data_IF_015932842145
#
_entry.id   IF_015932842145
#
_cell.length_a   1.000
_cell.length_b   1.000
_cell.length_c   1.000
_cell.angle_alpha   90.00
_cell.angle_beta   90.00
_cell.angle_gamma   90.00
#
_symmetry.space_group_name_H-M   'P 1'
#
loop_
_entity.id
_entity.type
_entity.pdbx_description
1 polymer ?
#
# COMPACT_ATOMS: atom_id res chain seq x y z
N UNK A 1 19.84 -5.46 -10.86
CA UNK A 1 19.53 -7.03 -9.82
C UNK A 1 18.34 -7.58 -9.53
N UNK A 2 18.23 -8.73 -9.93
CA UNK A 2 17.26 -9.88 -8.83
C UNK A 2 16.85 -9.07 -7.32
N UNK A 3 15.53 -9.47 -6.77
CA UNK A 3 15.35 -9.13 -5.57
C UNK A 3 15.69 -10.16 -5.26
N UNK A 4 16.49 -11.35 -4.69
CA UNK A 4 16.97 -12.06 -4.24
C UNK A 4 18.41 -11.77 -3.72
N UNK A 5 18.90 -11.38 -5.11
CA UNK A 5 20.53 -10.50 -4.79
C UNK A 5 20.00 -9.57 -3.95
N UNK A 6 19.19 -8.44 -3.82
CA UNK A 6 19.30 -7.28 -2.91
C UNK A 6 19.22 -7.82 -1.73
N UNK A 7 18.32 -8.95 -1.38
CA UNK A 7 18.31 -9.47 -0.13
C UNK A 7 18.93 -9.70 0.22
N UNK A 8 20.02 -10.82 -0.37
CA UNK A 8 21.44 -11.22 -0.01
C UNK A 8 22.41 -10.23 0.42
N UNK A 9 22.76 -9.21 -0.28
CA UNK A 9 23.52 -7.93 0.06
C UNK A 9 22.73 -7.36 1.46
N UNK A 10 21.85 -7.14 1.68
CA UNK A 10 21.03 -6.67 3.30
C UNK A 10 21.81 -7.91 4.32
N UNK A 11 20.96 -8.85 3.69
CA UNK A 11 21.60 -10.13 4.60
C UNK A 11 22.86 -9.91 5.35
N UNK A 12 23.84 -9.71 4.07
CA UNK A 12 25.01 -9.36 4.24
C UNK A 12 25.73 -8.38 4.54
N UNK A 13 24.62 -7.41 5.14
CA UNK A 13 25.24 -5.96 5.77
C UNK A 13 26.27 -5.11 4.70
N UNK A 14 25.77 -5.45 3.23
CA UNK A 14 26.39 -4.91 2.64
C UNK A 14 25.94 -3.86 1.95
N UNK A 15 26.29 -2.40 1.79
CA UNK A 15 26.18 -0.89 1.38
C UNK A 15 25.57 -0.76 0.42
N UNK A 16 25.90 -1.63 -0.85
CA UNK A 16 24.90 -1.68 -1.80
C UNK A 16 23.70 -2.06 -1.95
N UNK A 17 23.10 -2.81 -0.72
CA UNK A 17 22.07 -3.52 -0.91
C UNK A 17 21.14 -2.06 -1.15
N UNK A 18 21.02 -0.97 -0.49
CA UNK A 18 20.56 0.39 -0.90
C UNK A 18 20.47 1.08 -1.57
N UNK A 19 21.87 1.11 -2.10
CA UNK A 19 21.83 1.54 -3.81
C UNK A 19 20.87 0.94 -5.09
N UNK A 20 21.39 -0.63 -4.68
CA UNK A 20 20.64 -1.19 -6.07
C UNK A 20 19.33 -1.13 -5.39
N UNK A 21 18.37 -1.32 -4.56
CA UNK A 21 16.99 -0.72 -3.89
C UNK A 21 16.60 0.06 -4.57
N UNK A 22 17.57 1.66 -4.67
CA UNK A 22 16.94 2.61 -4.75
C UNK A 22 17.33 2.77 -6.61
N UNK A 23 18.00 2.39 -7.10
CA UNK A 23 18.40 1.55 -8.71
C UNK A 23 17.09 0.99 -9.39
N UNK A 24 16.45 0.24 -8.86
CA UNK A 24 15.63 -0.64 -9.47
C UNK A 24 13.84 -0.24 -8.55
N UNK A 25 13.81 0.51 -7.64
CA UNK A 25 12.23 0.80 -6.78
C UNK A 25 12.54 1.91 -6.83
N UNK A 26 13.36 3.46 -6.52
CA UNK A 26 12.94 4.29 -5.93
C UNK A 26 12.13 5.07 -6.40
N UNK A 27 11.71 4.79 -8.22
CA UNK A 27 10.84 5.90 -8.77
C UNK A 27 9.47 5.40 -7.97
N UNK A 28 9.21 4.05 -8.30
CA UNK A 28 8.06 3.35 -7.53
C UNK A 28 7.84 3.92 -6.00
N UNK A 29 8.98 4.13 -5.57
CA UNK A 29 8.55 4.41 -3.88
C UNK A 29 8.24 5.93 -3.87
N UNK A 30 8.96 6.37 -4.89
CA UNK A 30 8.90 8.03 -4.73
C UNK A 30 7.19 8.14 -5.26
N UNK A 31 6.28 7.47 -6.02
CA UNK A 31 5.46 7.72 -6.46
C UNK A 31 3.93 7.24 -5.74
N UNK A 32 4.76 6.03 -4.60
CA UNK A 32 3.98 5.37 -3.71
C UNK A 32 3.74 7.06 -2.65
N UNK A 33 4.88 7.23 -2.00
CA UNK A 33 4.63 8.38 -0.81
C UNK A 33 4.40 10.16 -1.21
N UNK A 34 4.48 10.31 -2.92
CA UNK A 34 4.07 11.30 -3.36
C UNK A 34 2.18 11.27 -3.95
N UNK A 35 1.85 10.12 -3.57
CA UNK A 35 0.18 9.64 -4.08
C UNK A 35 -0.39 9.83 -2.47
N UNK A 36 0.24 9.77 -1.33
CA UNK A 36 -0.13 10.37 -0.15
C UNK A 36 -0.01 11.06 0.17
N UNK A 37 1.49 11.85 -0.17
CA UNK A 37 2.01 12.91 0.66
C UNK A 37 1.60 14.48 -0.20
N UNK A 38 1.52 14.15 -1.81
CA UNK A 38 1.67 15.58 -2.65
C UNK A 38 2.76 16.32 -2.62
N UNK A 39 3.91 16.16 -1.83
CA UNK A 39 4.70 17.17 -1.56
C UNK A 39 6.21 15.81 -1.74
N UNK A 40 6.81 17.02 -2.75
CA UNK A 40 7.98 15.81 -3.09
C UNK A 40 9.04 15.58 -2.03
N UNK A 41 9.29 16.85 -1.40
CA UNK A 41 10.16 16.69 -0.68
C UNK A 41 10.01 16.14 0.69
N UNK A 42 8.91 16.09 1.08
CA UNK A 42 8.27 15.12 1.93
C UNK A 42 8.67 13.43 1.54
N UNK A 43 7.87 13.08 0.53
CA UNK A 43 8.13 12.22 -0.35
C UNK A 43 9.59 11.33 -0.48
N UNK A 44 10.47 12.15 -0.96
CA UNK A 44 12.52 12.10 -1.21
C UNK A 44 12.50 11.53 0.47
N UNK A 45 12.20 11.95 1.99
CA UNK A 45 12.43 12.29 3.28
C UNK A 45 12.05 10.94 3.33
N UNK A 46 10.64 10.45 3.32
CA UNK A 46 9.76 9.23 3.50
C UNK A 46 10.59 7.71 2.83
N UNK A 47 11.26 8.06 1.64
CA UNK A 47 12.15 6.76 0.93
C UNK A 47 13.20 7.08 1.48
N UNK A 48 14.25 8.15 1.67
CA UNK A 48 14.98 7.38 2.74
C UNK A 48 15.23 7.40 3.74
N UNK A 49 13.63 7.39 4.53
CA UNK A 49 13.51 6.42 5.90
C UNK A 49 13.24 5.17 5.52
N UNK A 50 12.33 4.83 4.24
CA UNK A 50 12.14 3.37 4.01
C UNK A 50 13.23 2.74 4.05
N UNK A 51 14.50 3.03 3.49
CA UNK A 51 15.58 2.68 3.22
C UNK A 51 16.40 2.16 4.44
N UNK A 52 16.67 2.92 5.45
CA UNK A 52 16.84 2.86 6.64
C UNK A 52 15.80 1.52 7.59
N UNK A 53 15.27 1.81 7.75
CA UNK A 53 13.80 0.38 7.78
C UNK A 53 14.03 -0.66 7.43
N UNK A 54 14.44 -0.75 6.06
CA UNK A 54 14.87 -2.35 5.21
C UNK A 54 16.27 -2.50 5.61
N UNK A 55 17.12 -1.73 5.78
CA UNK A 55 18.48 -1.90 6.77
C UNK A 55 18.03 -2.51 7.65
N UNK A 56 17.13 -1.89 8.66
CA UNK A 56 17.08 -2.34 10.11
C UNK A 56 16.35 -3.92 10.44
N UNK A 57 15.55 -4.25 9.40
CA UNK A 57 14.01 -5.21 9.13
C UNK A 57 15.23 -6.63 8.72
N UNK A 58 16.52 -5.96 8.15
CA UNK A 58 16.99 -7.45 7.34
C UNK A 58 18.29 -7.22 7.54
N UNK A 59 19.06 -8.49 8.31
CA UNK A 59 18.00 -9.39 9.25
C UNK A 59 17.39 -8.87 10.22
N UNK A 60 16.43 -9.91 10.74
CA UNK A 60 16.62 -11.34 10.62
C UNK A 60 14.93 -11.39 9.90
N UNK A 61 14.44 -10.27 9.02
CA UNK A 61 13.50 -11.00 8.10
C UNK A 61 14.23 -10.89 7.10
N UNK A 62 13.66 -12.24 6.19
CA UNK A 62 13.88 -11.93 4.62
C UNK A 62 12.54 -12.36 4.10
N UNK A 63 12.39 -11.36 3.21
CA UNK A 63 11.55 -11.04 2.73
C UNK A 63 11.08 -11.32 1.20
N UNK A 64 10.65 -12.31 0.46
CA UNK A 64 10.01 -12.91 -0.32
C UNK A 64 8.13 -12.92 -0.42
N UNK A 65 7.63 -12.09 -0.90
CA UNK A 65 8.53 -11.05 -2.47
C UNK A 65 9.37 -10.10 -1.60
N UNK A 66 10.32 -9.47 -2.32
CA UNK A 66 10.54 -8.33 -1.51
C UNK A 66 10.31 -7.27 -2.00
N UNK A 67 9.85 -6.54 -3.16
CA UNK A 67 9.15 -5.54 -3.73
C UNK A 67 7.57 -5.60 -2.77
N UNK A 68 6.57 -5.75 -2.74
CA UNK A 68 5.94 -6.07 -1.36
C UNK A 68 6.06 -5.39 -0.57
N UNK A 69 7.08 -5.34 0.22
CA UNK A 69 7.49 -5.91 1.66
C UNK A 69 8.01 -4.18 1.69
N UNK A 70 8.96 -3.73 0.76
CA UNK A 70 9.03 -2.36 0.39
C UNK A 70 7.93 -1.11 0.09
N UNK A 71 7.24 -1.87 -0.79
CA UNK A 71 6.40 -0.94 -0.68
C UNK A 71 5.01 -0.80 0.37
N UNK A 72 5.27 -2.02 1.62
CA UNK A 72 4.31 -1.75 2.44
C UNK A 72 4.90 -0.66 3.73
N UNK A 73 6.56 -0.47 3.65
CA UNK A 73 7.39 -0.23 4.43
C UNK A 73 6.75 1.73 3.93
N UNK A 74 7.23 1.58 2.96
CA UNK A 74 6.83 2.91 2.14
C UNK A 74 5.77 3.89 2.62
N UNK A 75 4.25 2.84 2.13
CA UNK A 75 2.98 3.60 2.31
C UNK A 75 2.71 3.67 3.89
N UNK A 76 3.11 2.81 4.78
CA UNK A 76 3.09 3.06 6.07
C UNK A 76 3.93 4.14 6.62
N UNK A 77 4.71 4.66 5.93
CA UNK A 77 5.68 5.70 6.51
C UNK A 77 4.87 6.90 6.05
N UNK A 78 4.25 7.09 4.65
CA UNK A 78 3.80 8.17 4.25
C UNK A 78 2.45 7.90 4.88
N UNK A 79 1.17 7.31 5.27
CA UNK A 79 0.40 7.55 5.82
C UNK A 79 0.45 7.96 7.52
N UNK A 80 1.45 7.41 7.94
CA UNK A 80 1.79 7.97 9.28
C UNK A 80 2.03 9.50 9.21
N UNK A 81 2.92 9.76 8.28
CA UNK A 81 3.23 11.39 8.07
C UNK A 81 1.92 12.50 7.67
N UNK A 82 1.45 11.80 7.06
CA UNK A 82 -0.29 12.41 6.69
C UNK A 82 -0.83 12.49 7.77
N UNK A 83 -1.10 11.15 8.51
CA UNK A 83 -2.05 11.10 9.79
C UNK A 83 -1.39 12.42 11.14
N UNK A 84 0.39 12.26 11.21
CA UNK A 84 0.57 13.43 12.20
C UNK A 84 0.19 14.69 11.26
N UNK A 85 0.67 15.34 10.29
CA UNK A 85 0.09 16.45 9.81
C UNK A 85 -1.37 16.71 10.02
N UNK A 86 -2.07 15.80 9.40
CA UNK A 86 -3.86 16.34 9.48
C UNK A 86 -4.44 16.07 10.94
N UNK A 87 -3.53 15.31 11.36
CA UNK A 87 -4.69 15.19 13.24
C UNK A 87 -4.70 16.06 14.00
N UNK A 88 -3.65 17.40 13.67
CA UNK A 88 -3.96 18.90 14.53
C UNK A 88 -5.07 19.28 13.59
N UNK A 89 -5.73 19.41 12.42
CA UNK A 89 -6.61 19.84 11.50
C UNK A 89 -8.43 18.66 12.24
N UNK A 90 -8.01 18.12 12.85
CA UNK A 90 -9.94 16.95 12.95
C UNK A 90 -9.72 16.35 14.01
N UNK A 91 -9.94 16.64 15.38
CA UNK A 91 -10.64 16.36 16.40
C UNK A 91 -12.08 16.58 15.69
N UNK A 92 -12.77 15.61 15.13
CA UNK A 92 -14.18 15.54 15.05
C UNK A 92 -14.85 14.86 14.16
N UNK A 93 -15.21 13.45 14.13
CA UNK A 93 -16.04 12.47 13.49
C UNK A 93 -16.05 12.80 11.73
N UNK A 94 -15.92 11.32 11.64
CA UNK A 94 -16.61 11.15 9.91
C UNK A 94 -15.37 10.33 9.22
N UNK A 95 -14.60 8.79 9.68
CA UNK A 95 -14.02 8.23 9.02
C UNK A 95 -15.27 7.99 7.64
N UNK A 96 -15.50 8.64 6.84
CA UNK A 96 -16.15 7.89 5.76
C UNK A 96 -15.03 9.05 5.17
N UNK A 97 -13.74 7.78 4.24
CA UNK A 97 -13.10 8.10 3.41
C UNK A 97 -14.32 7.99 2.21
N UNK A 98 -14.55 8.58 1.21
CA UNK A 98 -14.84 8.75 -0.18
C UNK A 98 -13.75 8.09 -0.72
N UNK A 99 -13.72 7.19 -1.73
CA UNK A 99 -13.30 6.75 -2.32
C UNK A 99 -12.80 7.87 -3.87
N UNK A 100 -13.64 8.73 -3.59
CA UNK A 100 -13.64 10.18 -4.54
C UNK A 100 -12.10 10.81 -4.21
N UNK A 101 -11.91 10.72 -2.38
CA UNK A 101 -10.32 11.57 -2.10
C UNK A 101 -9.54 10.54 -2.38
N UNK A 102 -9.91 9.42 -3.35
CA UNK A 102 -8.52 8.33 -3.60
C UNK A 102 -8.16 8.60 -5.13
N UNK A 103 -9.19 9.61 -5.81
CA UNK A 103 -8.74 9.92 -7.12
C UNK A 103 -7.64 11.25 -7.00
N UNK A 104 -8.09 11.77 -6.17
CA UNK A 104 -6.83 12.99 -6.15
C UNK A 104 -5.86 12.52 -5.64
N UNK A 105 -5.29 11.27 -4.96
CA UNK A 105 -4.39 10.57 -4.68
C UNK A 105 -3.51 9.89 -5.68
N UNK A 106 -3.58 10.08 -7.21
CA UNK A 106 -3.52 9.45 -8.46
C UNK A 106 -2.72 10.57 -9.26
N UNK A 107 -1.65 10.38 -9.56
CA UNK A 107 -1.03 11.65 -9.94
C UNK A 107 -1.02 11.30 -11.90
N UNK A 108 -1.49 12.24 -12.73
CA UNK A 108 -1.35 11.71 -14.03
C UNK A 108 -1.96 11.36 -14.75
N UNK A 109 -2.98 12.38 -15.38
CA UNK A 109 -3.60 11.82 -16.96
C UNK A 109 -2.82 11.75 -18.50
N UNK A 110 -1.64 11.44 -17.94
CA UNK A 110 -0.61 11.60 -19.09
C UNK A 110 -0.23 9.84 -19.37
N UNK A 111 -0.10 9.11 -19.01
CA UNK A 111 0.26 8.01 -19.43
C UNK A 111 -0.90 7.18 -20.70
N UNK A 112 -0.45 6.69 -21.33
CA UNK A 112 -1.73 5.81 -22.44
C UNK A 112 -2.04 4.50 -21.47
N UNK A 113 -3.49 4.65 -22.24
CA UNK A 113 -4.62 3.67 -20.97
C UNK A 113 -3.46 2.35 -20.91
N UNK A 114 -2.86 1.93 -19.99
CA UNK A 114 -2.09 0.91 -19.24
C UNK A 114 -3.04 -0.07 -18.40
N UNK A 115 -2.88 -1.15 -19.23
CA UNK A 115 -3.71 -2.52 -18.11
C UNK A 115 -3.54 -1.98 -16.76
N UNK A 116 -3.13 -0.99 -16.25
CA UNK A 116 -3.23 -0.57 -15.02
C UNK A 116 -3.70 0.32 -14.45
N UNK A 117 -4.53 1.34 -15.84
CA UNK A 117 -5.65 1.82 -15.19
C UNK A 117 -7.08 1.05 -15.54
N UNK A 118 -7.30 0.40 -16.13
CA UNK A 118 -8.30 -0.54 -16.61
C UNK A 118 -8.39 -1.74 -15.05
N UNK A 119 -7.41 -2.03 -14.60
CA UNK A 119 -7.38 -2.73 -13.30
C UNK A 119 -8.15 -2.25 -12.22
N UNK A 120 -7.58 -0.49 -12.10
CA UNK A 120 -8.19 0.76 -11.48
C UNK A 120 -9.70 0.84 -11.22
N UNK A 121 -10.27 0.75 -12.61
CA UNK A 121 -11.71 1.24 -12.66
C UNK A 121 -12.41 0.04 -12.11
N UNK A 122 -11.96 -1.32 -12.75
CA UNK A 122 -11.84 -2.59 -12.44
C UNK A 122 -12.01 -2.90 -11.16
N UNK A 123 -11.33 -2.28 -9.99
CA UNK A 123 -11.32 -2.91 -8.66
C UNK A 123 -12.03 -1.89 -8.29
N UNK A 124 -11.99 -0.25 -8.22
CA UNK A 124 -13.23 0.49 -8.03
C UNK A 124 -14.94 0.13 -8.17
N UNK A 125 -15.12 -0.13 -9.51
CA UNK A 125 -16.26 -0.76 -9.79
C UNK A 125 -16.68 -2.18 -8.61
N UNK A 126 -15.66 -3.00 -8.67
CA UNK A 126 -15.80 -4.22 -7.52
C UNK A 126 -16.44 -3.78 -6.04
N UNK A 127 -15.52 -2.83 -5.60
CA UNK A 127 -15.42 -1.80 -4.73
C UNK A 127 -16.72 -1.88 -4.28
N UNK A 128 -17.05 -0.61 -4.95
CA UNK A 128 -18.32 -0.25 -4.99
C UNK A 128 -19.89 -0.94 -5.02
N UNK A 129 -19.53 -1.97 -5.65
CA UNK A 129 -20.90 -3.16 -5.33
C UNK A 129 -20.60 -3.57 -3.53
N UNK A 130 -19.79 -4.05 -3.02
CA UNK A 130 -19.53 -4.37 -2.18
C UNK A 130 -20.57 -3.66 -0.48
N UNK A 131 -20.68 -4.20 0.01
CA UNK A 131 -20.95 -3.83 1.77
C UNK A 131 -19.88 -2.47 2.37
N UNK A 132 -20.73 -1.46 2.53
CA UNK A 132 -19.79 -0.42 3.22
C UNK A 132 -18.88 -1.02 4.26
N UNK A 133 -19.24 -2.50 5.03
CA UNK A 133 -17.99 -2.68 6.07
C UNK A 133 -17.47 -3.56 5.64
N UNK A 134 -17.61 -4.24 4.15
CA UNK A 134 -16.75 -5.37 3.26
C UNK A 134 -15.49 -4.37 2.74
N UNK A 135 -16.30 -3.34 2.03
CA UNK A 135 -15.05 -2.03 1.01
C UNK A 135 -14.57 -1.52 2.58
N UNK A 136 -14.91 -0.89 3.63
CA UNK A 136 -13.92 -0.27 4.62
C UNK A 136 -13.04 -0.97 5.18
N UNK A 137 -12.84 -2.85 5.53
CA UNK A 137 -12.34 -3.66 6.11
C UNK A 137 -10.93 -3.75 4.99
N UNK A 138 -11.58 -4.10 3.76
CA UNK A 138 -10.73 -4.50 2.44
C UNK A 138 -9.74 -2.94 2.49
N UNK A 139 -10.19 -1.59 2.24
CA UNK A 139 -9.45 -0.64 2.13
C UNK A 139 -8.71 -0.80 3.17
N UNK A 140 -8.75 -0.29 5.04
CA UNK A 140 -7.96 -0.66 6.00
C UNK A 140 -6.81 -1.48 5.79
N UNK A 141 -7.35 -2.88 5.21
CA UNK A 141 -6.06 -3.73 5.37
C UNK A 141 -5.07 -3.95 4.03
N UNK A 142 -5.61 -3.50 2.61
CA UNK A 142 -4.95 -3.20 1.32
C UNK A 142 -4.66 -2.21 1.01
N UNK A 143 -5.14 -0.78 1.44
CA UNK A 143 -4.78 0.38 1.07
C UNK A 143 -3.92 0.95 2.18
N UNK A 144 -4.45 1.27 3.43
CA UNK A 144 -3.58 1.22 4.75
C UNK A 144 -2.96 0.83 5.68
N UNK A 145 -2.84 -0.54 4.82
CA UNK A 145 -1.39 -1.79 5.27
C UNK A 145 -2.04 -2.08 6.99
N UNK A 146 -2.90 -1.78 7.20
CA UNK A 146 -3.83 -2.16 9.06
C UNK A 146 -3.55 -3.64 9.23
N UNK A 147 -3.25 -4.16 10.14
CA UNK A 147 -2.92 -5.32 10.81
C UNK A 147 -4.47 -5.65 11.51
N UNK A 148 -4.19 -6.65 11.24
CA UNK A 148 -6.08 -7.80 11.75
C UNK A 148 -6.23 -6.92 12.70
N UNK A 149 -5.50 -6.92 14.34
CA UNK A 149 -6.05 -6.41 15.39
C UNK A 149 -6.32 -4.95 14.89
N UNK A 150 -5.24 -4.06 14.54
CA UNK A 150 -6.14 -2.82 13.98
C UNK A 150 -7.37 -2.92 13.54
N UNK A 151 -8.03 -3.14 12.72
CA UNK A 151 -8.95 -3.28 12.01
C UNK A 151 -10.39 -4.08 13.15
N UNK A 152 -9.95 -4.28 13.93
CA UNK A 152 -10.60 -5.17 15.16
C UNK A 152 -10.85 -3.94 15.49
N UNK A 153 -10.00 -3.57 15.90
CA UNK A 153 -10.36 -2.28 17.13
C UNK A 153 -11.56 -1.13 16.32
N UNK A 154 -10.88 -0.98 14.71
CA UNK A 154 -11.27 -0.02 14.68
C UNK A 154 -13.01 -0.14 14.32
N UNK A 155 -13.24 -1.33 13.76
CA UNK A 155 -14.64 -1.82 13.14
C UNK A 155 -15.30 -2.58 14.15
N UNK A 156 -14.71 -2.92 15.02
CA UNK A 156 -15.57 -3.99 16.24
C UNK A 156 -15.63 -4.93 15.74
N UNK A 157 -15.25 -5.82 14.62
CA UNK A 157 -15.41 -7.10 14.46
C UNK A 157 -14.22 -8.01 14.82
N UNK A 158 -14.43 -8.94 15.25
CA UNK A 158 -13.67 -10.29 15.84
C UNK A 158 -12.68 -10.55 14.34
N UNK A 159 -11.02 -10.48 14.76
CA UNK A 159 -10.02 -10.77 14.19
C UNK A 159 -10.73 -12.09 13.03
N UNK A 160 -11.17 -13.19 13.61
CA UNK A 160 -11.47 -14.49 13.20
C UNK A 160 -12.48 -13.74 11.57
N UNK A 161 -13.66 -13.17 12.15
CA UNK A 161 -14.81 -12.60 10.95
C UNK A 161 -13.80 -11.53 9.99
N UNK A 162 -12.80 -10.66 9.99
CA UNK A 162 -12.25 -10.22 9.64
C UNK A 162 -11.56 -10.88 8.40
N UNK A 163 -10.71 -11.60 9.38
CA UNK A 163 -9.75 -13.01 8.30
C UNK A 163 -10.79 -13.47 7.28
N UNK A 164 -11.76 -14.44 7.85
CA UNK A 164 -12.78 -14.85 6.37
C UNK A 164 -13.31 -13.95 5.77
N UNK A 165 -13.59 -12.67 6.52
CA UNK A 165 -14.26 -11.32 4.80
C UNK A 165 -13.43 -11.33 3.78
N UNK A 166 -12.01 -10.76 4.19
CA UNK A 166 -10.75 -10.75 3.41
C UNK A 166 -10.88 -12.15 2.56
N UNK A 167 -10.57 -13.18 3.00
CA UNK A 167 -10.31 -14.26 2.04
C UNK A 167 -11.50 -14.05 1.15
N UNK A 168 -13.04 -13.84 1.21
CA UNK A 168 -14.07 -13.71 0.29
C UNK A 168 -14.43 -13.07 -0.29
N UNK A 169 -13.35 -11.55 0.19
CA UNK A 169 -13.36 -10.61 -0.64
C UNK A 169 -12.55 -10.88 -2.21
N UNK A 170 -11.28 -11.62 -0.99
CA UNK A 170 -10.32 -11.86 -2.27
C UNK A 170 -10.55 -12.44 -3.44
N UNK A 171 -11.64 -13.96 -3.16
CA UNK A 171 -12.00 -15.02 -4.01
C UNK A 171 -13.06 -14.28 -5.02
N UNK A 172 -13.96 -13.22 -5.02
CA UNK A 172 -15.08 -12.60 -5.23
C UNK A 172 -14.22 -11.17 -6.39
N UNK A 173 -13.24 -10.72 -5.89
CA UNK A 173 -12.31 -9.84 -6.38
C UNK A 173 -11.42 -10.64 -7.75
N UNK A 174 -10.72 -12.24 -7.53
CA UNK A 174 -10.00 -12.58 -8.26
C UNK A 174 -11.39 -12.84 -9.83
N UNK A 175 -12.60 -14.03 -9.57
CA UNK A 175 -13.50 -14.24 -9.78
C UNK A 175 -13.95 -12.87 -11.39
N UNK A 176 -13.92 -11.63 -10.58
CA UNK A 176 -14.43 -10.53 -10.85
C UNK A 176 -13.19 -10.30 -12.24
N UNK A 177 -12.28 -9.80 -11.77
CA UNK A 177 -11.04 -9.47 -12.56
C UNK A 177 -10.97 -10.43 -14.02
N UNK A 178 -11.07 -11.50 -13.66
CA UNK A 178 -10.93 -12.61 -14.82
C UNK A 178 -12.34 -12.75 -15.54
N UNK A 179 -13.48 -12.45 -15.13
CA UNK A 179 -14.64 -12.05 -15.76
C UNK A 179 -14.42 -10.86 -16.92
N UNK A 180 -13.58 -9.58 -16.30
CA UNK A 180 -13.48 -8.64 -16.67
C UNK A 180 -12.02 -8.70 -18.21
N UNK A 181 -11.42 -9.87 -18.23
CA UNK A 181 -10.59 -10.70 -19.20
C UNK A 181 -9.25 -10.54 -18.56
N UNK A 182 -8.97 -10.11 -17.34
CA UNK A 182 -8.29 -10.06 -16.59
C UNK A 182 -7.21 -11.02 -16.05
N UNK A 183 -6.38 -11.76 -15.98
CA UNK A 183 -5.58 -12.58 -15.64
C UNK A 183 -4.65 -12.36 -14.41
N UNK A 184 -4.83 -12.94 -12.85
CA UNK A 184 -4.60 -12.37 -11.91
C UNK A 184 -3.88 -14.09 -11.06
#
# INVERSE_FOLDING_TARGET
MDDEKIVGLFLQRDERAISETSAKYGRLCGKIAYGILGNIQDSEEIVNTAYMRLWESIPPKNPNPFMPFLAKIVRNLALNRYKAEHTQKRYAGEFAVSLDELDECVPDKKSEPSDAAQIRDCLNAFLAEQKQSSRQIFVLRYFYCESIEEIAVKTGFSEGKIKSLLFRLRQKLKNYLESEGISV
#
